data_IF_081511872568
#
_entry.id   IF_081511872568
#
_cell.length_a   1.000
_cell.length_b   1.000
_cell.length_c   1.000
_cell.angle_alpha   90.00
_cell.angle_beta   90.00
_cell.angle_gamma   90.00
#
_symmetry.space_group_name_H-M   'P 1'
#
loop_
_entity.id
_entity.type
_entity.pdbx_description
1 polymer ?
#
# COMPACT_ATOMS: atom_id res chain seq x y z
N UNK A 1 19.56 32.22 -8.23
CA UNK A 1 20.24 31.98 -9.78
C UNK A 1 19.17 32.25 -10.94
N UNK A 2 19.45 32.63 -12.23
CA UNK A 2 18.33 32.97 -13.30
C UNK A 2 18.07 31.40 -14.18
N UNK A 3 16.73 31.57 -14.27
CA UNK A 3 16.52 30.22 -15.32
C UNK A 3 16.82 30.72 -16.68
N UNK A 4 17.33 29.34 -16.90
CA UNK A 4 18.28 28.71 -18.20
C UNK A 4 17.28 28.99 -19.55
N UNK A 5 17.20 28.54 -20.45
CA UNK A 5 16.01 28.68 -21.68
C UNK A 5 15.26 27.92 -21.67
N UNK A 6 14.15 27.57 -21.75
CA UNK A 6 12.98 26.27 -21.59
C UNK A 6 13.64 25.53 -22.68
N UNK A 7 13.69 24.12 -22.34
CA UNK A 7 13.65 22.71 -23.10
C UNK A 7 12.54 22.73 -24.04
N UNK A 8 12.91 21.95 -25.22
CA UNK A 8 11.32 21.53 -25.81
C UNK A 8 10.36 20.66 -24.99
N UNK A 9 10.26 20.58 -24.04
CA UNK A 9 8.98 19.21 -23.64
C UNK A 9 7.79 20.14 -23.22
N UNK A 10 6.66 19.08 -23.78
CA UNK A 10 5.52 19.81 -22.83
C UNK A 10 4.66 18.07 -22.56
N UNK A 11 3.83 18.47 -21.36
CA UNK A 11 2.52 17.54 -21.05
C UNK A 11 1.28 17.44 -22.29
N UNK A 12 0.96 16.54 -22.70
CA UNK A 12 0.45 16.41 -23.78
C UNK A 12 -1.10 15.98 -23.24
N UNK A 13 -1.12 15.19 -22.13
CA UNK A 13 -2.23 14.87 -21.48
C UNK A 13 -2.09 14.25 -19.66
N UNK A 14 -2.66 14.44 -19.07
CA UNK A 14 -3.10 14.23 -17.70
C UNK A 14 -3.86 12.78 -17.45
N UNK A 15 -3.28 11.42 -16.83
CA UNK A 15 -3.71 10.68 -16.80
C UNK A 15 -5.22 11.02 -15.60
N UNK A 16 -6.57 10.73 -15.83
CA UNK A 16 -7.41 10.12 -14.46
C UNK A 16 -7.41 9.13 -13.94
N UNK A 17 -6.81 9.32 -12.51
CA UNK A 17 -6.41 8.27 -11.31
C UNK A 17 -7.57 8.01 -10.70
N UNK A 18 -7.82 7.07 -9.71
CA UNK A 18 -8.71 6.83 -8.56
C UNK A 18 -7.94 7.50 -7.22
N UNK A 19 -6.64 8.01 -7.53
CA UNK A 19 -6.02 8.45 -6.49
C UNK A 19 -4.67 9.19 -6.55
N UNK A 20 -4.31 9.66 -5.46
CA UNK A 20 -2.79 10.04 -5.80
C UNK A 20 -3.06 11.41 -6.66
N UNK A 21 -3.51 12.26 -6.69
CA UNK A 21 -4.15 13.59 -7.97
C UNK A 21 -2.81 14.08 -7.59
N UNK A 22 -2.28 14.78 -6.28
CA UNK A 22 -1.42 15.43 -6.59
C UNK A 22 0.26 15.17 -6.84
N UNK A 23 0.05 13.83 -7.40
CA UNK A 23 1.28 13.04 -8.24
C UNK A 23 1.25 12.81 -9.27
N UNK A 24 0.48 13.73 -10.13
CA UNK A 24 0.19 13.69 -11.81
C UNK A 24 0.85 12.28 -12.58
N UNK A 25 0.26 11.55 -13.28
CA UNK A 25 0.64 10.90 -14.32
C UNK A 25 0.27 11.45 -15.46
N UNK A 26 1.41 11.83 -16.43
CA UNK A 26 1.16 12.74 -17.60
C UNK A 26 1.90 12.16 -19.03
N UNK A 27 1.58 11.97 -20.51
CA UNK A 27 2.12 11.47 -21.56
C UNK A 27 2.69 12.92 -21.61
N UNK A 28 4.31 12.98 -22.00
CA UNK A 28 5.15 13.64 -22.18
C UNK A 28 5.65 13.70 -23.56
N UNK A 29 5.56 15.05 -24.16
CA UNK A 29 5.89 15.15 -25.62
C UNK A 29 7.39 15.94 -25.80
N UNK A 30 8.74 15.29 -26.40
CA UNK A 30 10.11 15.69 -26.17
C UNK A 30 10.13 16.20 -27.80
N UNK A 31 10.71 17.20 -28.13
CA UNK A 31 11.79 17.92 -29.69
C UNK A 31 10.20 18.09 -30.27
N UNK A 32 9.27 18.64 -30.27
CA UNK A 32 8.17 18.82 -30.72
C UNK A 32 8.39 20.12 -32.04
N UNK A 33 9.02 21.05 -31.61
CA UNK A 33 9.58 22.22 -32.40
C UNK A 33 11.27 22.11 -32.58
N UNK A 34 12.19 22.17 -32.13
CA UNK A 34 13.65 22.55 -32.27
C UNK A 34 14.38 21.05 -31.72
N UNK A 35 13.79 20.23 -31.12
CA UNK A 35 14.11 18.85 -30.24
C UNK A 35 14.68 19.01 -29.08
N UNK A 36 14.70 18.22 -28.23
CA UNK A 36 14.55 18.11 -27.07
C UNK A 36 16.34 18.46 -26.62
N UNK A 37 16.82 18.70 -26.04
CA UNK A 37 18.27 18.57 -25.47
C UNK A 37 18.24 17.80 -24.15
N UNK A 38 18.62 16.65 -24.04
CA UNK A 38 18.77 15.12 -23.28
C UNK A 38 20.32 15.07 -22.82
N UNK A 39 20.82 14.42 -21.38
CA UNK A 39 22.08 14.19 -21.34
C UNK A 39 21.88 12.42 -20.79
N UNK A 40 22.52 11.46 -21.11
CA UNK A 40 22.98 10.24 -21.32
C UNK A 40 22.94 10.01 -19.64
N UNK A 41 22.07 8.88 -19.21
CA UNK A 41 22.34 8.90 -17.55
C UNK A 41 22.82 7.32 -17.60
N UNK A 42 23.73 6.94 -16.90
CA UNK A 42 24.71 5.55 -17.18
C UNK A 42 25.32 5.60 -18.38
N UNK A 43 25.43 4.45 -18.73
CA UNK A 43 26.03 3.80 -20.46
C UNK A 43 24.65 3.39 -21.41
N UNK A 44 25.33 3.33 -22.56
CA UNK A 44 23.40 3.21 -23.48
C UNK A 44 23.24 1.43 -23.15
N UNK A 45 22.08 1.75 -23.00
CA UNK A 45 20.91 -0.21 -22.50
C UNK A 45 21.35 -0.41 -21.23
N UNK A 46 21.50 0.90 -20.32
CA UNK A 46 21.42 0.23 -19.11
C UNK A 46 20.29 1.29 -18.09
N UNK A 47 19.74 1.49 -18.91
CA UNK A 47 18.11 2.48 -18.30
C UNK A 47 17.44 1.83 -17.43
N UNK A 48 16.95 0.32 -17.84
CA UNK A 48 16.04 -0.58 -16.42
C UNK A 48 17.32 -0.91 -15.61
N UNK A 49 18.42 -0.83 -15.75
CA UNK A 49 19.15 -0.82 -14.38
C UNK A 49 19.14 -0.09 -14.02
N UNK A 50 19.41 1.11 -13.76
CA UNK A 50 19.41 2.26 -13.49
C UNK A 50 17.86 2.89 -12.63
N UNK A 51 16.70 2.32 -13.60
CA UNK A 51 15.34 2.71 -13.12
C UNK A 51 15.23 1.60 -11.84
N UNK A 52 15.62 0.26 -11.77
CA UNK A 52 15.39 -0.85 -10.51
C UNK A 52 16.35 -0.20 -9.45
N UNK A 53 17.20 0.56 -9.73
CA UNK A 53 17.45 0.82 -8.55
C UNK A 53 16.55 2.17 -7.29
N UNK A 54 15.71 3.06 -8.00
CA UNK A 54 14.96 3.85 -7.59
C UNK A 54 13.50 2.60 -7.80
N UNK A 55 13.25 2.35 -8.12
CA UNK A 55 12.22 0.96 -8.15
C UNK A 55 11.73 -0.21 -7.06
N UNK A 56 12.86 -0.52 -6.74
CA UNK A 56 12.85 -1.30 -5.90
C UNK A 56 12.53 -0.96 -4.26
N UNK A 57 13.40 0.47 -4.19
CA UNK A 57 13.17 1.60 -3.28
C UNK A 57 11.33 1.84 -3.01
N UNK A 58 10.78 1.96 -3.92
CA UNK A 58 8.96 2.52 -4.68
C UNK A 58 8.37 0.93 -3.84
N UNK A 59 9.31 0.20 -4.26
CA UNK A 59 8.23 -1.35 -3.81
C UNK A 59 7.79 -1.65 -2.63
N UNK A 60 8.75 -1.25 -1.68
CA UNK A 60 8.45 -1.56 -0.52
C UNK A 60 7.61 -0.46 0.20
N UNK A 61 7.71 0.96 -0.42
CA UNK A 61 6.60 1.62 0.45
C UNK A 61 5.63 1.65 -0.50
N UNK A 62 5.02 1.18 -1.32
CA UNK A 62 3.95 0.37 -1.70
C UNK A 62 3.25 -0.19 -1.07
N UNK A 63 4.10 -1.34 -0.28
CA UNK A 63 3.03 -2.31 0.65
C UNK A 63 3.34 -1.89 2.03
N UNK A 64 4.06 -0.02 2.32
CA UNK A 64 3.63 -0.06 3.59
C UNK A 64 2.27 0.80 3.48
N UNK A 65 2.18 1.35 2.32
CA UNK A 65 1.07 2.19 1.98
C UNK A 65 -0.54 1.72 2.29
N UNK A 66 -0.17 0.58 1.39
CA UNK A 66 -0.96 -1.04 1.58
C UNK A 66 -1.42 -1.07 3.55
N UNK A 67 -0.83 -1.63 3.96
CA UNK A 67 -0.53 -1.31 5.58
C UNK A 67 -0.96 -0.67 5.68
N UNK A 68 -0.92 0.70 5.78
CA UNK A 68 -1.68 1.80 6.33
C UNK A 68 -3.17 2.17 6.02
N UNK A 69 -3.18 2.07 4.97
CA UNK A 69 -4.89 2.07 4.31
C UNK A 69 -5.36 0.85 4.85
N UNK A 70 -5.06 -0.33 5.44
CA UNK A 70 -5.31 -1.60 5.81
C UNK A 70 -5.68 -0.93 7.13
N UNK A 71 -5.02 -0.76 8.03
CA UNK A 71 -4.91 -0.20 9.65
C UNK A 71 -5.71 0.65 9.74
N UNK A 72 -6.09 1.85 8.70
CA UNK A 72 -6.89 2.96 9.12
C UNK A 72 -8.11 2.35 8.82
N UNK A 73 -8.81 1.17 7.93
CA UNK A 73 -10.01 0.76 7.86
C UNK A 73 -10.32 0.26 8.51
N UNK A 74 -9.32 -0.90 9.61
CA UNK A 74 -9.75 -1.94 10.84
C UNK A 74 -10.07 -0.56 11.81
N UNK A 75 -9.14 0.16 12.50
CA UNK A 75 -9.45 0.76 13.09
C UNK A 75 -11.03 1.27 13.34
N UNK A 76 -11.21 2.21 11.98
CA UNK A 76 -12.49 2.43 11.59
C UNK A 76 -13.55 1.76 11.94
N UNK A 77 -13.23 0.44 11.24
CA UNK A 77 -14.83 -0.72 11.20
C UNK A 77 -14.73 -1.36 13.50
N UNK A 78 -13.81 -1.12 13.81
CA UNK A 78 -13.71 -1.69 15.13
C UNK A 78 -14.71 -0.80 16.29
N UNK A 79 -13.87 0.80 15.74
CA UNK A 79 -15.14 1.84 16.57
C UNK A 79 -16.13 1.76 16.06
N UNK A 80 -16.87 1.63 14.87
CA UNK A 80 -17.80 1.48 13.86
C UNK A 80 -18.81 0.18 15.90
N UNK A 81 -18.05 -0.92 15.33
CA UNK A 81 -18.56 -2.67 15.80
C UNK A 81 -18.88 -1.85 17.48
N UNK A 82 -18.05 -0.78 18.03
CA UNK A 82 -18.18 -1.14 19.36
C UNK A 82 -19.33 0.11 19.65
N UNK A 83 -19.71 0.90 18.90
CA UNK A 83 -20.61 2.12 18.55
C UNK A 83 -22.22 2.33 18.25
N UNK A 84 -22.22 0.90 17.35
CA UNK A 84 -23.28 0.75 16.69
C UNK A 84 -24.22 -0.69 17.72
N UNK A 85 -25.18 -0.25 18.20
CA UNK A 85 -26.28 -0.97 18.53
C UNK A 85 -27.27 -1.86 17.27
N UNK A 86 -27.62 -2.80 17.26
CA UNK A 86 -28.02 -3.99 16.34
C UNK A 86 -28.53 -5.13 16.72
N UNK A 87 -29.50 -5.24 16.92
CA UNK A 87 -30.16 -6.80 17.46
C UNK A 87 -29.49 -7.17 19.04
N UNK A 88 -30.37 -8.39 19.38
CA UNK A 88 -29.84 -9.11 20.76
C UNK A 88 -28.78 -10.22 20.51
N UNK A 89 -28.52 -9.97 21.50
CA UNK A 89 -27.51 -10.83 22.16
C UNK A 89 -27.80 -12.40 21.71
N UNK A 90 -26.68 -12.84 21.39
CA UNK A 90 -27.06 -14.42 20.67
C UNK A 90 -27.39 -15.87 21.15
N UNK A 91 -26.88 -14.99 22.78
CA UNK A 91 -26.97 -15.96 24.16
C UNK A 91 -28.63 -16.11 24.53
N UNK A 92 -29.38 -15.40 24.28
CA UNK A 92 -30.55 -15.48 24.20
C UNK A 92 -30.97 -14.69 25.50
N UNK A 93 -29.78 -14.16 26.47
CA UNK A 93 -29.83 -14.06 28.32
C UNK A 93 -30.15 -13.04 28.06
N UNK A 94 -30.61 -12.14 27.71
CA UNK A 94 -31.20 -10.36 27.67
C UNK A 94 -31.99 -9.92 26.02
N UNK A 95 -33.11 -9.91 26.50
CA UNK A 95 -33.91 -8.83 25.44
C UNK A 95 -33.12 -7.62 24.99
N UNK A 96 -32.07 -7.08 25.92
CA UNK A 96 -31.79 -5.90 25.34
C UNK A 96 -30.82 -6.05 24.06
N UNK A 97 -31.08 -4.78 23.35
CA UNK A 97 -29.75 -4.72 21.88
C UNK A 97 -28.84 -4.39 22.54
N UNK A 98 -27.79 -5.11 21.70
CA UNK A 98 -26.03 -5.28 21.93
C UNK A 98 -25.40 -4.28 20.80
N UNK A 99 -24.39 -4.02 21.04
CA UNK A 99 -23.75 -3.38 20.24
C UNK A 99 -22.90 -4.71 19.25
N UNK A 100 -22.84 -4.20 18.00
CA UNK A 100 -22.62 -5.11 16.71
C UNK A 100 -21.13 -5.64 17.54
N UNK A 101 -20.57 -5.38 18.00
CA UNK A 101 -19.01 -6.35 18.72
C UNK A 101 -19.34 -7.36 18.94
N UNK A 102 -20.61 -7.51 19.67
CA UNK A 102 -20.86 -8.85 20.45
C UNK A 102 -21.28 -9.96 19.65
N UNK A 103 -21.84 -9.34 18.68
CA UNK A 103 -21.95 -10.51 17.42
C UNK A 103 -20.39 -11.86 16.94
N UNK A 104 -21.27 -12.91 16.83
CA UNK A 104 -19.83 -13.80 16.53
C UNK A 104 -19.44 -13.64 15.15
N UNK A 105 -19.78 -13.49 14.21
CA UNK A 105 -19.40 -13.33 13.13
C UNK A 105 -19.06 -11.68 12.78
N UNK A 106 -19.02 -10.47 13.33
CA UNK A 106 -18.36 -9.29 13.53
C UNK A 106 -17.42 -9.42 14.24
N UNK A 107 -17.02 -10.31 15.44
CA UNK A 107 -15.64 -10.61 15.88
C UNK A 107 -15.17 -11.32 14.95
N UNK A 108 -15.91 -12.49 14.55
CA UNK A 108 -14.63 -13.19 13.24
C UNK A 108 -13.98 -12.47 12.43
N UNK A 109 -14.64 -11.13 11.66
CA UNK A 109 -14.44 -10.43 10.46
C UNK A 109 -13.35 -9.56 11.26
N UNK A 110 -13.61 -9.25 12.49
CA UNK A 110 -12.51 -8.11 13.21
C UNK A 110 -11.14 -8.63 13.33
N UNK A 111 -11.39 -9.81 13.75
CA UNK A 111 -9.92 -10.39 13.80
C UNK A 111 -9.43 -10.52 12.55
N UNK A 112 -9.82 -11.60 11.56
CA UNK A 112 -9.56 -11.52 10.17
C UNK A 112 -8.74 -10.53 9.71
N UNK A 113 -9.38 -9.17 9.98
CA UNK A 113 -8.92 -7.86 9.34
C UNK A 113 -7.48 -8.01 10.52
N UNK A 114 -6.95 -8.13 11.14
CA UNK A 114 -6.36 -7.70 12.41
C UNK A 114 -5.11 -8.79 12.00
N UNK A 115 -5.85 -9.89 12.23
CA UNK A 115 -4.26 -11.04 11.97
C UNK A 115 -3.63 -10.81 10.59
N UNK A 116 -4.30 -10.31 9.47
CA UNK A 116 -3.95 -10.25 8.11
C UNK A 116 -2.92 -8.61 8.15
N UNK A 117 -3.18 -7.83 8.62
CA UNK A 117 -2.37 -6.10 9.31
C UNK A 117 -1.43 -7.19 9.81
N UNK A 118 -1.43 -7.44 10.59
CA UNK A 118 -0.26 -8.10 11.76
C UNK A 118 0.51 -8.90 10.88
N UNK A 119 0.26 -9.80 10.27
CA UNK A 119 0.85 -10.29 9.33
C UNK A 119 1.51 -9.62 7.89
N UNK A 120 0.90 -8.36 7.18
CA UNK A 120 1.55 -7.71 6.64
C UNK A 120 2.68 -6.49 7.25
N UNK A 121 2.44 -6.17 8.63
CA UNK A 121 3.28 -5.64 9.37
C UNK A 121 5.18 -5.93 9.24
N UNK A 122 4.72 -7.36 10.08
CA UNK A 122 5.71 -8.38 10.17
C UNK A 122 6.48 -8.63 9.07
N UNK A 123 6.10 -8.62 7.72
CA UNK A 123 6.47 -8.83 6.63
C UNK A 123 7.27 -7.12 6.50
N UNK A 124 6.97 -5.94 6.66
CA UNK A 124 6.76 -5.17 6.28
C UNK A 124 8.33 -4.50 6.71
N UNK A 125 8.20 -4.70 8.47
CA UNK A 125 9.46 -5.26 9.11
C UNK A 125 10.70 -5.77 8.87
N UNK A 126 10.61 -7.09 8.41
CA UNK A 126 11.55 -8.21 8.49
C UNK A 126 11.94 -7.81 6.64
N UNK A 127 11.36 -7.04 5.93
CA UNK A 127 11.88 -6.40 4.37
C UNK A 127 13.12 -5.51 4.60
N UNK A 128 12.42 -4.25 5.88
CA UNK A 128 12.90 -3.24 6.04
C UNK A 128 14.44 -3.44 7.00
N UNK A 129 13.92 -4.40 7.66
CA UNK A 129 14.95 -4.74 8.63
C UNK A 129 16.28 -5.80 7.78
N UNK A 130 15.95 -6.50 6.65
CA UNK A 130 16.82 -6.89 5.71
C UNK A 130 17.34 -6.38 4.74
N UNK A 131 16.59 -5.15 4.51
CA UNK A 131 17.45 -3.98 3.69
C UNK A 131 18.35 -3.16 4.80
N UNK A 132 18.84 -2.99 6.00
CA UNK A 132 19.47 -2.37 6.33
C UNK A 132 20.80 -3.30 6.64
N UNK A 133 20.18 -4.47 6.84
CA UNK A 133 21.69 -5.34 7.04
C UNK A 133 22.49 -5.45 5.40
N UNK A 134 21.59 -5.28 4.81
CA UNK A 134 22.23 -5.88 3.16
C UNK A 134 23.14 -4.84 2.94
N UNK A 135 22.63 -3.30 2.90
CA UNK A 135 23.18 -2.40 2.85
C UNK A 135 24.60 -1.86 3.97
N UNK A 136 24.49 -2.31 5.21
CA UNK A 136 25.41 -1.52 6.17
C UNK A 136 25.91 -2.66 7.35
N UNK A 137 25.34 -3.37 7.26
CA UNK A 137 26.20 -4.84 7.95
C UNK A 137 28.18 -5.24 7.68
N UNK A 138 28.77 -4.92 8.36
CA UNK A 138 30.09 -5.24 8.28
C UNK A 138 30.44 -6.53 7.51
N UNK A 139 29.87 -7.83 8.09
CA UNK A 139 30.29 -8.85 7.37
C UNK A 139 29.56 -8.69 5.80
N UNK A 140 30.60 -8.82 4.45
CA UNK A 140 30.19 -9.44 3.16
C UNK A 140 29.22 -10.54 3.19
N UNK A 141 29.27 -11.72 3.76
CA UNK A 141 28.91 -12.81 3.24
C UNK A 141 26.98 -12.72 3.73
N UNK A 142 27.23 -12.03 5.16
CA UNK A 142 25.56 -11.73 5.60
C UNK A 142 24.94 -10.50 4.73
N UNK A 143 25.35 -9.72 3.98
CA UNK A 143 24.93 -8.33 3.39
C UNK A 143 24.39 -9.03 1.65
N UNK A 144 25.24 -10.32 1.39
CA UNK A 144 24.61 -11.07 0.23
C UNK A 144 23.61 -12.11 0.62
N UNK A 145 23.47 -12.18 1.26
CA UNK A 145 22.51 -13.31 2.17
C UNK A 145 21.40 -12.73 2.39
N UNK A 146 21.43 -11.35 2.89
CA UNK A 146 20.03 -10.39 2.71
C UNK A 146 19.65 -9.80 1.67
N UNK A 147 20.74 -9.57 0.36
CA UNK A 147 20.46 -9.28 -0.96
C UNK A 147 19.12 -10.15 -1.54
N UNK A 148 19.92 -11.78 -1.06
CA UNK A 148 19.01 -12.71 -1.92
C UNK A 148 17.93 -12.47 -1.59
N UNK A 149 17.29 -12.42 0.15
CA UNK A 149 16.41 -12.09 0.49
C UNK A 149 15.29 -11.29 0.32
N UNK A 150 16.34 -10.13 0.03
CA UNK A 150 15.18 -8.34 -0.21
C UNK A 150 14.61 -8.75 -1.89
N UNK A 151 15.62 -9.52 -2.70
CA UNK A 151 15.50 -9.73 -3.85
C UNK A 151 13.74 -11.08 -4.01
N UNK A 152 13.52 -11.93 -3.31
CA UNK A 152 12.59 -12.56 -3.52
C UNK A 152 11.41 -11.71 -2.57
N UNK A 153 11.81 -11.57 -1.47
CA UNK A 153 10.68 -10.99 -0.88
C UNK A 153 10.15 -9.63 -1.36
N UNK A 154 10.57 -8.22 -2.04
CA UNK A 154 10.69 -7.47 -2.11
C UNK A 154 9.13 -7.45 -3.35
N UNK A 155 9.08 -7.93 -4.14
CA UNK A 155 8.17 -8.87 -5.09
C UNK A 155 6.83 -9.29 -4.69
N UNK A 156 7.12 -9.84 -3.85
CA UNK A 156 6.04 -10.90 -3.13
C UNK A 156 5.18 -10.12 -1.96
N UNK A 157 6.35 -8.92 -0.81
CA UNK A 157 5.51 -7.67 -0.32
C UNK A 157 4.41 -6.82 -1.05
N UNK A 158 5.28 -6.32 -2.68
CA UNK A 158 4.62 -5.42 -3.42
C UNK A 158 3.40 -5.87 -4.37
N UNK A 159 3.09 -7.29 -4.35
CA UNK A 159 2.14 -8.08 -4.61
C UNK A 159 0.84 -8.43 -3.61
N UNK A 160 1.23 -8.82 -2.81
CA UNK A 160 0.57 -9.43 -1.45
C UNK A 160 0.39 -7.98 -0.62
N UNK A 161 0.65 -7.10 -0.38
CA UNK A 161 0.27 -6.05 0.49
C UNK A 161 -0.66 -5.33 -0.12
N UNK A 162 -1.02 -4.92 -1.40
CA UNK A 162 -1.76 -4.04 -1.83
C UNK A 162 -3.04 -4.39 -2.78
N UNK A 163 -2.47 -5.84 -2.91
CA UNK A 163 -3.71 -6.82 -3.92
C UNK A 163 -5.29 -7.25 -2.64
N UNK A 164 -4.00 -7.73 -1.71
CA UNK A 164 -5.21 -7.83 -0.44
C UNK A 164 -5.17 -6.64 0.12
N UNK A 165 -6.26 -5.87 -0.20
CA UNK A 165 -6.94 -5.06 0.75
C UNK A 165 -7.42 -6.06 2.08
N UNK A 166 -7.39 -6.27 3.03
CA UNK A 166 -7.65 -7.28 4.06
C UNK A 166 -9.14 -7.01 3.36
N UNK A 167 -10.05 -8.23 3.97
CA UNK A 167 -11.83 -7.90 3.62
C UNK A 167 -12.35 -6.92 4.56
N UNK A 168 -11.49 -5.85 4.73
CA UNK A 168 -11.37 -4.79 5.48
C UNK A 168 -11.89 -3.78 4.61
N UNK A 169 -11.85 -3.10 3.32
CA UNK A 169 -12.43 -2.41 2.52
C UNK A 169 -13.97 -2.81 2.01
N UNK A 170 -13.86 -4.06 1.60
CA UNK A 170 -15.01 -5.17 1.87
C UNK A 170 -15.69 -5.24 2.93
N UNK A 171 -15.41 -5.62 3.75
CA UNK A 171 -15.90 -5.48 5.50
C UNK A 171 -16.80 -4.08 6.33
N UNK A 172 -15.49 -3.29 5.45
CA UNK A 172 -15.96 -1.73 6.62
C UNK A 172 -17.30 -1.49 5.37
N UNK A 173 -17.57 -1.76 3.99
CA UNK A 173 -18.18 -1.47 3.30
C UNK A 173 -19.27 -2.23 3.43
N UNK A 174 -19.69 -3.71 3.71
CA UNK A 174 -20.47 -4.39 3.88
C UNK A 174 -20.76 -4.65 5.41
N UNK A 175 -20.09 -3.49 6.25
CA UNK A 175 -20.46 -3.31 7.56
C UNK A 175 -21.64 -2.38 7.32
N UNK A 176 -21.09 -1.03 6.34
CA UNK A 176 -22.22 -0.07 5.91
C UNK A 176 -23.07 -0.73 5.07
N UNK A 177 -22.95 -1.50 3.89
CA UNK A 177 -24.16 -1.60 3.15
C UNK A 177 -25.22 -2.41 3.60
N UNK A 178 -24.78 -3.20 5.09
CA UNK A 178 -26.07 -4.09 5.47
C UNK A 178 -26.66 -2.74 6.77
N UNK A 179 -26.52 -1.55 6.33
CA UNK A 179 -27.71 -0.47 6.78
C UNK A 179 -28.65 -0.25 6.02
N UNK A 180 -28.73 -1.03 5.27
CA UNK A 180 -29.95 -0.42 4.03
C UNK A 180 -30.55 -1.43 3.71
N UNK A 181 -29.87 -2.44 3.79
CA UNK A 181 -30.77 -4.21 3.83
C UNK A 181 -31.68 -4.04 4.83
N UNK A 182 -32.02 -3.34 6.10
CA UNK A 182 -32.11 -3.65 7.10
C UNK A 182 -32.90 -2.36 7.80
N UNK A 183 -33.76 -1.92 6.63
CA UNK A 183 -34.82 -0.84 7.38
C UNK A 183 -35.89 -1.54 6.24
#
# INVERSE_FOLDING_TARGET
GSLGTRNDLRVVSLEHKLGHMASPTAVMSYGDNEGAIGYLLGEENQGMACMFTMMNNARLNVAVQGLAIAERAYQRALQWAKDRIQGNDISGRSAEKVTIIRHPDVRRMLMDMKSQIEAIRALCYSIAEARDLASQHPDDAVREQYRGYLDLMTPVAKAWCPSKPPPSSRTTLDLRVRRVACR
#
